data_IF_439928408272
#
_entry.id   IF_439928408272
#
_cell.length_a   1.000
_cell.length_b   1.000
_cell.length_c   1.000
_cell.angle_alpha   90.00
_cell.angle_beta   90.00
_cell.angle_gamma   90.00
#
_symmetry.space_group_name_H-M   'P 1'
#
loop_
_entity.id
_entity.type
_entity.pdbx_description
1 polymer ?
#
# COMPACT_ATOMS: atom_id res chain seq x y z
N UNK A 1 -10.13 10.73 -0.24
CA UNK A 1 -11.64 10.60 0.46
C UNK A 1 -12.43 11.46 -0.73
N UNK A 2 -12.29 12.68 -1.08
CA UNK A 2 -13.65 13.78 -1.44
C UNK A 2 -14.30 13.28 -2.90
N UNK A 3 -13.31 12.56 -3.09
CA UNK A 3 -13.35 11.90 -4.76
C UNK A 3 -14.53 10.62 -4.63
N UNK A 4 -13.74 9.82 -3.69
CA UNK A 4 -14.72 8.52 -3.34
C UNK A 4 -16.22 8.71 -2.62
N UNK A 5 -16.24 9.83 -1.97
CA UNK A 5 -17.11 10.08 -1.12
C UNK A 5 -17.80 10.65 -2.32
N UNK A 6 -17.75 11.62 -3.06
CA UNK A 6 -18.47 12.01 -4.01
C UNK A 6 -19.26 10.88 -5.17
N UNK A 7 -18.30 9.83 -5.69
CA UNK A 7 -18.55 8.75 -6.02
C UNK A 7 -20.01 7.96 -5.85
N UNK A 8 -19.77 8.11 -4.52
CA UNK A 8 -20.69 7.19 -3.83
C UNK A 8 -22.36 7.84 -3.73
N UNK A 9 -22.09 9.37 -3.21
CA UNK A 9 -23.09 10.17 -3.02
C UNK A 9 -23.79 10.61 -4.54
N UNK A 10 -23.40 10.33 -5.89
CA UNK A 10 -23.68 10.95 -6.76
C UNK A 10 -23.62 9.94 -8.17
N UNK A 11 -23.29 8.07 -7.64
CA UNK A 11 -23.25 7.30 -7.97
C UNK A 11 -23.00 7.52 -9.74
N UNK A 12 -22.04 8.68 -9.94
CA UNK A 12 -21.21 8.83 -11.53
C UNK A 12 -19.39 8.33 -11.05
N UNK A 13 -18.79 8.06 -11.29
CA UNK A 13 -17.45 7.76 -12.22
C UNK A 13 -17.05 9.22 -12.13
N UNK A 14 -16.13 9.64 -11.77
CA UNK A 14 -15.33 11.14 -12.00
C UNK A 14 -13.82 10.44 -13.36
N UNK A 15 -13.99 9.03 -13.41
CA UNK A 15 -13.48 8.77 -14.59
C UNK A 15 -13.97 8.16 -15.67
N UNK A 16 -13.97 7.80 -16.20
CA UNK A 16 -14.18 5.85 -17.35
C UNK A 16 -13.72 5.03 -16.69
N UNK A 17 -14.57 3.86 -16.78
CA UNK A 17 -14.57 2.78 -15.39
C UNK A 17 -13.15 1.79 -16.02
N UNK A 18 -12.65 2.04 -17.25
CA UNK A 18 -11.67 1.39 -18.13
C UNK A 18 -9.99 1.93 -17.34
N UNK A 19 -10.36 3.63 -17.16
CA UNK A 19 -9.55 4.53 -16.64
C UNK A 19 -9.15 4.31 -15.30
N UNK A 20 -10.33 4.31 -14.01
CA UNK A 20 -10.32 3.83 -13.26
C UNK A 20 -9.73 2.46 -12.48
N UNK A 21 -9.93 1.48 -12.81
CA UNK A 21 -9.75 -0.10 -12.59
C UNK A 21 -8.39 -0.15 -12.61
N UNK A 22 -7.72 0.35 -13.83
CA UNK A 22 -6.41 0.02 -14.24
C UNK A 22 -5.39 1.60 -13.10
N UNK A 23 -5.67 2.40 -13.39
CA UNK A 23 -5.21 3.27 -12.03
C UNK A 23 -5.66 2.96 -10.59
N UNK A 24 -7.00 2.19 -10.10
CA UNK A 24 -6.31 1.50 -8.44
C UNK A 24 -5.41 0.54 -8.94
N UNK A 25 -5.49 -0.07 -9.95
CA UNK A 25 -4.65 -1.18 -9.36
C UNK A 25 -3.23 -0.70 -9.90
N UNK A 26 -3.04 -0.38 -10.84
CA UNK A 26 -1.69 0.54 -10.69
C UNK A 26 -1.11 1.14 -9.80
N UNK A 27 -1.51 1.63 -9.00
CA UNK A 27 -1.34 2.64 -8.18
C UNK A 27 -1.44 2.26 -6.87
N UNK A 28 -1.83 1.09 -6.25
CA UNK A 28 -1.88 0.16 -5.30
C UNK A 28 -0.53 -0.81 -5.97
N UNK A 29 -0.54 -1.26 -6.84
CA UNK A 29 0.82 -2.21 -6.73
C UNK A 29 2.03 -1.27 -6.61
N UNK A 30 2.44 -0.25 -7.30
CA UNK A 30 3.36 0.41 -6.88
C UNK A 30 3.59 1.14 -5.96
N UNK A 31 2.53 1.55 -5.03
CA UNK A 31 2.73 1.88 -3.07
C UNK A 31 3.19 0.74 -2.90
N UNK A 32 2.59 -0.54 -2.67
CA UNK A 32 2.88 -1.94 -2.17
C UNK A 32 4.36 -1.72 -2.66
N UNK A 33 5.41 -1.76 -3.54
CA UNK A 33 6.12 -1.89 -4.15
C UNK A 33 7.42 -1.15 -3.37
N UNK A 34 6.86 0.24 -3.43
CA UNK A 34 7.79 1.57 -2.70
C UNK A 34 7.64 1.01 -1.21
N UNK A 35 6.40 1.30 -0.59
CA UNK A 35 7.03 0.74 0.64
C UNK A 35 7.57 -0.62 1.48
N UNK A 36 7.42 -1.83 0.53
CA UNK A 36 7.53 -3.09 0.89
C UNK A 36 9.71 -2.52 0.25
N UNK A 37 10.09 -1.86 -0.61
CA UNK A 37 11.39 -1.66 -0.61
C UNK A 37 11.96 -0.51 0.26
N UNK A 38 10.94 0.30 0.66
CA UNK A 38 11.69 1.16 2.02
C UNK A 38 11.52 0.72 2.90
N UNK A 39 10.60 -0.05 3.44
CA UNK A 39 10.67 -0.97 5.24
C UNK A 39 12.43 -1.71 4.97
N UNK A 40 12.28 -3.14 3.86
CA UNK A 40 13.39 -3.60 3.55
C UNK A 40 14.97 -3.06 3.98
N UNK A 41 15.18 -1.65 2.97
CA UNK A 41 16.08 -1.12 3.47
C UNK A 41 16.38 -0.43 4.83
N UNK A 42 15.40 -0.17 5.30
CA UNK A 42 14.71 0.20 6.84
C UNK A 42 15.46 -0.67 7.71
N UNK A 43 14.98 -1.51 7.54
CA UNK A 43 15.30 -2.66 8.21
C UNK A 43 16.83 -3.13 8.44
N UNK A 44 17.70 -3.04 7.49
CA UNK A 44 18.79 -3.53 7.72
C UNK A 44 19.97 -2.46 7.60
N UNK A 45 19.11 -1.07 7.89
CA UNK A 45 19.50 0.23 8.27
C UNK A 45 19.86 0.27 9.83
N UNK A 46 18.78 -0.44 10.41
CA UNK A 46 18.30 -0.44 11.88
C UNK A 46 19.15 -1.71 12.06
N UNK A 47 19.28 -2.61 11.39
CA UNK A 47 20.40 -4.19 12.01
C UNK A 47 21.57 -3.15 12.13
N UNK A 48 22.52 -2.94 11.25
CA UNK A 48 24.00 -1.85 11.22
C UNK A 48 23.84 -0.76 12.30
N UNK A 49 22.63 -0.10 12.21
CA UNK A 49 22.92 0.62 13.87
C UNK A 49 22.63 -0.11 14.61
N UNK A 50 22.53 -0.94 15.14
CA UNK A 50 21.98 -1.90 16.41
C UNK A 50 23.63 -2.51 16.70
N UNK A 51 23.87 -3.40 15.75
CA UNK A 51 25.31 -3.87 15.63
C UNK A 51 26.48 -2.33 16.07
N UNK A 52 26.41 -1.21 16.12
CA UNK A 52 27.25 -0.11 16.16
C UNK A 52 27.12 0.04 17.48
N UNK A 53 26.94 -0.65 18.86
CA UNK A 53 26.58 0.29 20.37
C UNK A 53 25.58 1.36 20.25
N UNK A 54 25.13 1.78 18.98
CA UNK A 54 24.22 2.90 19.29
C UNK A 54 23.22 2.60 20.08
N UNK A 55 22.48 1.25 19.82
CA UNK A 55 21.34 1.01 20.63
C UNK A 55 21.57 0.63 22.08
N UNK A 56 23.01 0.47 22.53
CA UNK A 56 23.27 0.62 23.85
C UNK A 56 23.54 2.15 24.55
N UNK A 57 23.67 2.97 23.88
CA UNK A 57 23.40 4.48 24.19
C UNK A 57 22.25 5.13 24.32
N UNK A 58 21.33 4.72 23.41
CA UNK A 58 20.35 5.45 22.85
C UNK A 58 19.01 4.14 23.04
N UNK A 59 18.54 3.65 23.86
CA UNK A 59 17.36 2.09 24.12
C UNK A 59 16.23 2.91 23.41
N UNK A 60 15.67 3.99 23.71
CA UNK A 60 14.71 5.07 23.09
C UNK A 60 14.02 4.84 21.49
N UNK A 61 15.64 5.13 20.84
CA UNK A 61 16.00 5.19 19.49
C UNK A 61 15.60 3.97 19.11
N UNK A 62 16.29 2.98 19.42
CA UNK A 62 15.90 1.54 18.85
C UNK A 62 14.21 0.93 18.67
N UNK A 63 13.97 0.93 19.93
CA UNK A 63 12.82 0.83 20.30
C UNK A 63 11.55 1.54 19.37
N UNK A 64 11.64 2.40 18.98
CA UNK A 64 11.49 3.74 18.68
C UNK A 64 11.82 3.41 16.92
N UNK A 65 12.78 2.57 16.29
CA UNK A 65 13.04 2.44 14.69
C UNK A 65 12.42 0.65 14.61
N UNK A 66 12.25 -0.09 15.83
CA UNK A 66 11.79 -1.27 15.29
C UNK A 66 10.22 -1.09 15.03
N UNK A 67 9.44 -0.24 16.37
CA UNK A 67 8.05 0.18 15.95
C UNK A 67 7.59 0.96 14.77
N UNK A 68 8.48 1.56 13.95
CA UNK A 68 8.68 2.19 12.22
C UNK A 68 8.43 1.50 11.80
N UNK A 69 9.34 0.23 11.47
CA UNK A 69 9.72 -0.76 10.60
C UNK A 69 8.58 -1.87 10.62
N UNK A 70 7.86 -1.58 11.78
CA UNK A 70 6.46 -2.71 12.28
C UNK A 70 5.41 -2.24 11.25
N UNK A 71 4.86 -0.75 11.89
CA UNK A 71 3.99 -0.16 11.06
C UNK A 71 3.97 -0.10 9.63
N UNK A 72 5.42 0.02 9.14
CA UNK A 72 5.41 0.02 7.72
C UNK A 72 5.02 -1.29 7.30
N UNK A 73 5.33 -2.54 7.86
CA UNK A 73 4.88 -3.64 6.95
C UNK A 73 3.74 -3.99 7.09
N UNK A 74 3.28 -3.50 8.35
CA UNK A 74 1.67 -3.33 8.37
C UNK A 74 0.83 -2.60 7.44
N UNK A 75 1.28 -1.26 7.11
CA UNK A 75 1.15 -0.75 5.67
C UNK A 75 1.25 -1.43 4.51
N UNK A 76 2.48 -2.07 4.17
CA UNK A 76 2.48 -2.86 3.37
C UNK A 76 1.23 -4.24 2.88
N UNK A 77 1.10 -4.69 4.29
CA UNK A 77 -0.14 -5.41 4.16
C UNK A 77 -1.46 -5.69 4.06
N UNK A 78 -1.79 -4.27 4.40
CA UNK A 78 -3.02 -3.27 3.98
C UNK A 78 -3.35 -3.06 2.41
N UNK A 79 -2.04 -2.40 1.98
CA UNK A 79 -1.70 -1.82 0.34
C UNK A 79 -1.47 -3.33 -0.43
N UNK A 80 -0.99 -4.26 0.11
CA UNK A 80 -1.19 -5.80 -0.84
C UNK A 80 -2.63 -6.20 -0.68
N UNK A 81 -3.87 -5.88 0.52
CA UNK A 81 -4.77 -6.28 0.33
C UNK A 81 -5.64 -5.49 -0.19
N UNK A 82 -5.17 -4.45 -0.50
CA UNK A 82 -6.24 -3.67 -1.52
C UNK A 82 -5.55 -3.38 -2.69
N UNK A 83 -4.15 -3.74 -3.10
CA UNK A 83 -4.00 -4.18 -4.53
C UNK A 83 -4.30 -5.99 -4.80
N UNK A 84 -4.96 -6.71 -4.11
CA UNK A 84 -5.91 -7.78 -4.79
C UNK A 84 -6.99 -7.52 -5.33
N UNK A 85 -7.55 -6.85 -4.03
CA UNK A 85 -9.07 -6.17 -4.53
C UNK A 85 -9.19 -5.29 -5.77
N UNK A 86 -8.14 -4.64 -5.90
CA UNK A 86 -8.53 -4.07 -7.38
C UNK A 86 -7.74 -4.71 -8.54
N UNK A 87 -6.85 -5.52 -8.56
CA UNK A 87 -6.73 -6.89 -9.02
C UNK A 87 -7.96 -7.53 -9.38
N UNK A 88 -8.96 -7.92 -9.01
CA UNK A 88 -9.59 -8.79 -8.91
C UNK A 88 -11.21 -8.08 -9.94
N UNK A 89 -10.83 -6.50 -9.76
CA UNK A 89 -12.05 -5.63 -10.84
C UNK A 89 -10.85 -5.66 -11.67
N UNK A 90 -9.65 -5.83 -12.06
CA UNK A 90 -9.15 -5.37 -13.00
C UNK A 90 -10.01 -7.00 -13.96
N UNK A 91 -9.38 -7.97 -13.43
CA UNK A 91 -10.03 -9.15 -14.03
C UNK A 91 -11.47 -9.72 -14.20
N UNK A 92 -12.13 -8.55 -13.49
CA UNK A 92 -13.71 -9.07 -13.83
C UNK A 92 -13.73 -7.91 -15.00
N UNK A 93 -13.01 -6.57 -15.13
CA UNK A 93 -13.28 -5.93 -16.22
C UNK A 93 -12.82 -6.26 -17.09
N UNK A 94 -11.77 -7.38 -17.31
CA UNK A 94 -11.29 -7.81 -18.81
C UNK A 94 -12.32 -8.99 -19.06
N UNK A 95 -12.99 -9.93 -18.56
CA UNK A 95 -13.89 -10.59 -18.55
C UNK A 95 -15.21 -10.39 -19.51
N UNK A 96 -15.64 -9.61 -18.49
CA UNK A 96 -16.56 -9.27 -18.50
C UNK A 96 -17.18 -7.80 -19.07
N UNK A 97 -16.43 -7.14 -19.19
CA UNK A 97 -15.99 -5.72 -19.89
C UNK A 97 -16.73 -4.44 -19.08
N UNK A 98 -17.30 -5.21 -17.22
CA UNK A 98 -17.25 -4.35 -16.52
C UNK A 98 -16.76 -4.99 -15.23
N UNK A 99 -16.55 -3.83 -14.34
CA UNK A 99 -16.19 -4.05 -12.97
C UNK A 99 -16.42 -4.78 -11.75
N UNK A 100 -17.65 -4.93 -11.89
CA UNK A 100 -18.41 -6.30 -11.38
C UNK A 100 -18.92 -7.38 -12.44
N UNK A 101 -18.66 -8.74 -11.09
CA UNK A 101 -19.47 -9.84 -11.93
C UNK A 101 -21.21 -10.28 -11.60
N UNK A 102 -21.54 -9.30 -13.16
CA UNK A 102 -22.81 -9.16 -12.85
C UNK A 102 -22.97 -10.18 -14.63
#
# INVERSE_FOLDING_TARGET
MGASVWEISSGFTLLPEIIQVWFDFGHDQVFTYLLLSADSTGTELARTMKGTDRCTSNSAFCVQTDISIALGFAGFLFLGLSSLLSGFRVVCFIINGSRFHI
#
